data_IF_129109589939
#
_entry.id   IF_129109589939
#
_cell.length_a   1.000
_cell.length_b   1.000
_cell.length_c   1.000
_cell.angle_alpha   90.00
_cell.angle_beta   90.00
_cell.angle_gamma   90.00
#
_symmetry.space_group_name_H-M   'P 1'
#
loop_
_entity.id
_entity.type
_entity.pdbx_description
1 polymer ?
#
# COMPACT_ATOMS: atom_id res chain seq x y z
N UNK A 1 11.75 -24.64 -35.32
CA UNK A 1 12.40 -23.90 -34.27
C UNK A 1 12.41 -22.81 -33.55
N UNK A 2 12.55 -21.51 -34.51
CA UNK A 2 11.92 -20.10 -34.51
C UNK A 2 10.51 -19.61 -34.29
N UNK A 3 9.54 -20.33 -34.70
CA UNK A 3 7.80 -20.41 -34.49
C UNK A 3 7.65 -20.80 -33.24
N UNK A 4 8.47 -22.07 -32.24
CA UNK A 4 8.18 -21.65 -30.96
C UNK A 4 8.11 -21.07 -30.25
N UNK A 5 9.32 -20.56 -30.25
CA UNK A 5 10.32 -19.64 -29.84
C UNK A 5 9.67 -18.31 -29.22
N UNK A 6 9.18 -17.77 -30.71
CA UNK A 6 8.43 -16.87 -30.83
C UNK A 6 7.38 -16.32 -30.20
N UNK A 7 5.91 -17.79 -30.24
CA UNK A 7 4.55 -18.19 -29.32
C UNK A 7 4.79 -18.38 -27.95
N UNK A 8 5.99 -18.71 -27.43
CA UNK A 8 6.49 -19.27 -25.92
C UNK A 8 7.44 -17.71 -25.22
N UNK A 9 7.65 -16.82 -26.21
CA UNK A 9 8.29 -15.17 -25.74
C UNK A 9 6.68 -14.61 -25.54
N UNK A 10 5.47 -14.74 -27.05
CA UNK A 10 4.68 -13.98 -26.82
C UNK A 10 3.89 -14.56 -25.18
N UNK A 11 3.23 -16.00 -25.02
CA UNK A 11 2.44 -15.74 -24.08
C UNK A 11 3.41 -16.02 -22.57
N UNK A 12 4.52 -16.23 -22.90
CA UNK A 12 4.98 -15.50 -21.20
C UNK A 12 4.97 -13.96 -21.38
N UNK A 13 4.85 -12.66 -22.00
CA UNK A 13 5.20 -11.93 -21.55
C UNK A 13 3.34 -11.50 -21.62
N UNK A 14 2.60 -12.10 -22.10
CA UNK A 14 1.02 -11.96 -21.50
C UNK A 14 0.78 -12.39 -20.38
N UNK A 15 1.10 -13.31 -19.38
CA UNK A 15 1.19 -13.97 -18.21
C UNK A 15 1.70 -12.80 -17.69
N UNK A 16 2.74 -12.08 -17.98
CA UNK A 16 3.40 -11.52 -16.95
C UNK A 16 2.94 -9.94 -16.74
N UNK A 17 2.24 -10.04 -17.74
CA UNK A 17 1.14 -8.40 -17.57
C UNK A 17 0.09 -9.04 -17.20
N UNK A 18 -0.53 -10.12 -16.71
CA UNK A 18 -1.64 -10.34 -16.18
C UNK A 18 -1.38 -10.75 -14.68
N UNK A 19 -0.20 -11.14 -14.01
CA UNK A 19 0.33 -11.39 -12.61
C UNK A 19 0.26 -10.15 -12.55
N UNK A 20 0.80 -8.88 -12.98
CA UNK A 20 1.09 -7.45 -13.13
C UNK A 20 -0.02 -6.46 -12.60
N UNK A 21 -1.52 -6.95 -13.59
CA UNK A 21 -2.56 -6.50 -13.68
C UNK A 21 -3.37 -6.87 -12.65
N UNK A 22 -3.59 -8.02 -12.34
CA UNK A 22 -4.04 -8.79 -11.05
C UNK A 22 -3.09 -8.21 -9.55
N UNK A 23 -1.87 -8.11 -9.77
CA UNK A 23 -1.48 -7.67 -8.49
C UNK A 23 -1.75 -6.41 -7.70
N UNK A 24 -1.83 -5.38 -9.06
CA UNK A 24 -3.03 -4.01 -9.07
C UNK A 24 -4.16 -4.01 -8.33
N UNK A 25 -4.94 -4.49 -9.06
CA UNK A 25 -5.94 -4.86 -8.88
C UNK A 25 -6.28 -4.69 -7.17
N UNK A 26 -6.02 -5.73 -6.66
CA UNK A 26 -5.38 -6.13 -5.61
C UNK A 26 -5.26 -5.47 -4.41
N UNK A 27 -3.96 -4.64 -4.96
CA UNK A 27 -3.25 -3.68 -4.34
C UNK A 27 -4.36 -2.04 -4.16
N UNK A 28 -5.36 -2.09 -5.45
CA UNK A 28 -6.01 -1.45 -5.31
C UNK A 28 -7.16 -1.07 -4.36
N UNK A 29 -7.84 -2.30 -4.21
CA UNK A 29 -8.82 -2.91 -3.37
C UNK A 29 -8.11 -2.27 -1.45
N UNK A 30 -6.75 -3.04 -1.68
CA UNK A 30 -6.09 -2.63 -0.20
C UNK A 30 -5.92 -1.33 -0.01
N UNK A 31 -5.22 -0.32 -0.80
CA UNK A 31 -4.92 0.95 -0.40
C UNK A 31 -6.70 2.17 0.16
N UNK A 32 -7.85 1.34 -1.11
CA UNK A 32 -9.26 1.71 -0.62
C UNK A 32 -9.48 1.47 0.78
N UNK A 33 -9.57 0.31 1.39
CA UNK A 33 -9.41 -0.10 2.65
C UNK A 33 -8.57 1.14 3.50
N UNK A 34 -7.25 0.79 3.24
CA UNK A 34 -6.33 1.89 4.04
C UNK A 34 -6.95 3.29 3.86
N UNK A 35 -7.24 4.33 2.80
CA UNK A 35 -7.99 5.21 2.75
C UNK A 35 -9.35 5.50 3.42
N UNK A 36 -9.66 4.45 3.51
CA UNK A 36 -11.19 4.28 4.58
C UNK A 36 -11.15 4.11 6.01
N UNK A 37 -10.02 3.65 6.36
CA UNK A 37 -9.90 3.21 7.64
C UNK A 37 -9.12 4.81 8.11
N UNK A 38 -8.56 5.67 7.70
CA UNK A 38 -8.13 6.53 7.66
C UNK A 38 -8.62 7.70 7.73
N UNK A 39 -10.17 7.78 8.00
CA UNK A 39 -10.97 9.06 8.18
C UNK A 39 -11.33 9.11 9.74
N UNK A 40 -10.82 7.92 10.68
CA UNK A 40 -10.65 7.95 11.90
C UNK A 40 -9.45 8.83 12.73
N UNK A 41 -8.36 9.03 11.48
CA UNK A 41 -7.49 9.74 12.24
C UNK A 41 -7.10 10.84 12.06
N UNK A 42 -6.49 11.62 13.38
CA UNK A 42 -6.50 13.35 13.82
C UNK A 42 -5.68 13.94 12.63
N UNK A 43 -5.00 13.25 11.31
CA UNK A 43 -4.93 14.25 10.06
C UNK A 43 -5.19 13.72 8.92
N UNK A 44 -7.03 13.41 8.90
CA UNK A 44 -7.22 11.83 7.86
C UNK A 44 -7.24 12.45 6.58
N UNK A 45 -7.25 13.57 6.21
CA UNK A 45 -7.09 14.60 5.05
C UNK A 45 -6.14 14.09 4.00
N UNK A 46 -4.77 14.29 4.91
CA UNK A 46 -3.23 13.96 3.91
C UNK A 46 -3.55 12.50 4.19
N UNK A 47 -3.26 11.72 4.75
CA UNK A 47 -3.34 10.47 4.75
C UNK A 47 -4.07 9.58 4.03
N UNK A 48 -5.34 9.96 4.07
CA UNK A 48 -6.59 9.63 3.36
C UNK A 48 -5.58 9.84 1.55
N UNK A 49 -5.61 11.34 1.36
CA UNK A 49 -4.72 11.66 0.28
C UNK A 49 -3.73 10.71 -0.64
N UNK A 50 -2.71 10.35 0.72
CA UNK A 50 -1.65 9.23 0.06
C UNK A 50 -2.27 8.47 -0.18
N UNK A 51 -3.42 7.41 0.86
CA UNK A 51 -3.58 6.47 0.08
C UNK A 51 -4.37 6.04 -1.45
N UNK A 52 -5.62 6.92 -1.39
CA UNK A 52 -6.01 7.48 -2.62
C UNK A 52 -5.64 7.15 -3.97
N UNK A 53 -4.56 8.25 -3.88
CA UNK A 53 -3.92 8.71 -5.46
C UNK A 53 -3.32 7.18 -5.72
N UNK A 54 -2.16 6.18 -4.72
CA UNK A 54 -1.66 5.18 -5.60
C UNK A 54 -2.87 4.06 -5.95
N UNK A 55 -4.48 4.21 -5.08
CA UNK A 55 -5.73 3.38 -5.53
C UNK A 55 -5.96 3.84 -6.85
N UNK A 56 -5.83 4.84 -7.09
CA UNK A 56 -6.20 5.04 -8.56
C UNK A 56 -5.11 5.04 -9.84
N UNK A 57 -3.84 4.91 -9.54
CA UNK A 57 -2.71 4.48 -10.31
C UNK A 57 -2.84 3.05 -10.18
N UNK A 58 -3.53 2.50 -9.14
CA UNK A 58 -3.43 0.78 -9.03
C UNK A 58 -4.88 0.40 -10.08
N UNK A 59 -6.00 1.26 -10.43
CA UNK A 59 -7.25 0.87 -10.72
C UNK A 59 -6.87 1.02 -12.60
N UNK A 60 -5.96 2.20 -12.88
CA UNK A 60 -5.47 2.67 -14.04
C UNK A 60 -5.12 1.52 -15.00
N UNK A 61 -3.92 0.80 -14.07
CA UNK A 61 -2.41 -0.24 -14.21
C UNK A 61 -3.65 -1.59 -14.76
N UNK A 62 -4.19 -1.52 -13.73
CA UNK A 62 -5.26 -3.26 -13.22
C UNK A 62 -6.17 -3.01 -14.63
N UNK A 63 -6.66 -2.27 -14.63
CA UNK A 63 -8.15 -2.20 -16.13
C UNK A 63 -7.57 -1.74 -17.58
N UNK A 64 -6.06 -1.31 -17.50
CA UNK A 64 -5.63 -0.86 -18.59
C UNK A 64 -5.97 0.33 -19.24
N UNK A 65 -6.43 1.25 -18.68
CA UNK A 65 -7.43 2.19 -19.04
C UNK A 65 -6.23 3.89 -19.23
N UNK A 66 -4.74 3.42 -19.26
CA UNK A 66 -3.77 4.21 -19.80
C UNK A 66 -2.43 3.26 -20.22
N UNK A 67 -1.92 3.55 -21.90
CA UNK A 67 -0.66 3.13 -21.92
C UNK A 67 0.30 3.40 -20.84
N UNK A 68 0.90 2.30 -20.16
CA UNK A 68 1.73 2.23 -19.22
C UNK A 68 3.31 3.51 -19.70
N UNK A 69 3.66 3.12 -20.90
CA UNK A 69 4.41 4.62 -21.29
C UNK A 69 4.16 5.97 -21.88
N UNK A 70 3.18 6.11 -21.20
CA UNK A 70 2.52 7.72 -21.24
C UNK A 70 2.91 8.47 -20.44
N UNK A 71 3.27 9.36 -20.98
CA UNK A 71 4.51 10.40 -20.55
C UNK A 71 3.49 11.07 -19.01
N UNK A 72 2.91 11.48 -18.96
CA UNK A 72 1.88 11.78 -18.33
C UNK A 72 1.38 11.07 -16.96
N UNK A 73 1.51 9.94 -16.92
CA UNK A 73 0.78 9.06 -15.99
C UNK A 73 2.16 8.43 -15.11
N UNK A 74 2.92 8.24 -15.99
CA UNK A 74 4.35 7.83 -15.49
C UNK A 74 5.23 9.11 -14.35
N UNK A 75 4.75 10.30 -14.92
CA UNK A 75 5.36 11.48 -14.53
C UNK A 75 4.22 11.58 -12.61
N UNK A 76 3.51 11.53 -13.36
CA UNK A 76 2.22 11.66 -12.14
C UNK A 76 2.58 10.67 -10.90
N UNK A 77 3.14 9.80 -10.88
CA UNK A 77 3.45 8.47 -10.31
C UNK A 77 5.24 9.50 -9.92
N UNK A 78 5.76 9.50 -10.43
CA UNK A 78 6.90 9.62 -9.43
C UNK A 78 6.83 11.19 -8.91
N UNK A 79 6.07 11.85 -9.12
CA UNK A 79 5.81 13.64 -7.85
C UNK A 79 5.00 12.78 -6.84
N UNK A 80 4.27 11.66 -6.91
CA UNK A 80 3.53 11.47 -5.56
C UNK A 80 4.45 10.95 -4.57
N UNK A 81 5.40 9.57 -5.52
CA UNK A 81 6.89 8.93 -5.02
C UNK A 81 7.40 10.31 -4.13
N UNK A 82 7.96 11.70 -4.89
CA UNK A 82 8.46 12.26 -4.32
C UNK A 82 7.96 13.04 -3.08
N UNK A 83 6.72 13.41 -2.94
CA UNK A 83 5.51 14.04 -2.28
C UNK A 83 6.18 13.05 -1.39
N UNK A 84 5.59 11.53 -1.39
CA UNK A 84 5.67 10.70 -0.03
C UNK A 84 7.37 10.94 0.44
N UNK A 85 7.97 10.72 -0.38
CA UNK A 85 9.60 11.00 0.31
C UNK A 85 9.90 12.02 0.73
N UNK A 86 9.04 12.72 1.02
CA UNK A 86 9.12 14.52 1.44
C UNK A 86 8.11 14.12 2.97
N UNK A 87 6.82 13.38 3.16
CA UNK A 87 6.51 13.78 4.29
C UNK A 87 7.27 12.11 5.10
N UNK A 88 7.48 11.36 4.50
CA UNK A 88 8.68 10.16 5.34
C UNK A 88 9.77 10.51 6.46
N UNK A 89 10.51 11.67 5.12
CA UNK A 89 11.78 12.28 5.96
C UNK A 89 11.70 13.56 6.59
N UNK A 90 9.98 14.01 6.83
CA UNK A 90 9.64 14.62 7.97
C UNK A 90 8.86 14.08 9.18
N UNK A 91 8.41 12.79 8.39
CA UNK A 91 8.01 11.87 10.09
C UNK A 91 9.38 11.55 10.55
N UNK A 92 10.38 10.82 9.99
CA UNK A 92 11.97 10.59 10.51
C UNK A 92 12.25 11.86 10.97
N UNK A 93 12.19 12.77 10.79
CA UNK A 93 12.71 13.87 11.90
C UNK A 93 12.00 14.26 13.13
N UNK A 94 10.57 13.78 13.11
CA UNK A 94 9.99 13.52 14.20
C UNK A 94 10.35 12.89 14.94
N UNK A 95 10.97 11.53 14.39
CA UNK A 95 10.68 10.62 15.55
C UNK A 95 12.55 11.02 16.11
N UNK A 96 13.29 10.96 15.51
CA UNK A 96 14.36 11.39 15.82
C UNK A 96 14.52 12.75 16.58
N UNK A 97 13.51 13.51 16.44
CA UNK A 97 13.23 14.40 17.73
C UNK A 97 13.01 14.50 19.41
N UNK A 98 11.87 13.03 19.46
CA UNK A 98 11.23 12.45 20.31
C UNK A 98 12.22 11.11 21.37
N UNK A 99 13.03 10.89 20.43
CA UNK A 99 14.54 10.12 21.24
C UNK A 99 15.36 10.82 21.39
N UNK A 100 15.87 12.37 20.64
CA UNK A 100 16.57 12.91 21.10
C UNK A 100 16.13 13.84 22.51
N UNK A 101 15.12 13.71 23.17
CA UNK A 101 14.51 14.53 23.91
C UNK A 101 14.44 13.34 25.22
N UNK A 102 14.83 12.25 25.17
CA UNK A 102 15.02 11.44 25.88
C UNK A 102 14.01 10.68 27.28
N UNK A 103 12.95 10.59 26.26
CA UNK A 103 11.50 10.85 26.58
C UNK A 103 11.20 8.69 26.74
N UNK A 104 11.60 8.23 25.93
CA UNK A 104 10.98 6.83 25.54
C UNK A 104 12.12 5.54 24.58
N UNK A 105 12.58 4.64 25.46
CA UNK A 105 13.69 3.92 24.86
C UNK A 105 12.77 3.47 23.67
N UNK A 106 14.33 3.07 22.93
CA UNK A 106 14.53 2.38 21.22
C UNK A 106 13.31 0.96 21.13
N UNK A 107 13.18 0.67 22.56
CA UNK A 107 12.31 -0.96 21.74
C UNK A 107 10.76 -0.42 21.86
N UNK A 108 10.29 1.03 22.37
CA UNK A 108 9.02 1.34 22.37
C UNK A 108 8.87 1.68 21.17
N UNK A 109 9.61 1.97 20.24
CA UNK A 109 8.82 2.91 18.90
C UNK A 109 8.10 1.99 18.03
N UNK A 110 8.18 0.64 18.00
CA UNK A 110 7.03 0.31 17.46
C UNK A 110 5.49 0.49 17.72
N UNK A 111 5.33 1.03 18.92
CA UNK A 111 4.12 1.92 19.87
C UNK A 111 3.95 2.97 18.96
N UNK A 112 4.27 3.75 18.85
CA UNK A 112 4.32 5.06 18.68
C UNK A 112 3.99 5.06 17.13
N UNK A 113 2.97 6.23 16.86
CA UNK A 113 2.35 6.70 15.81
C UNK A 113 2.77 6.68 14.53
N UNK A 114 3.83 7.68 14.77
CA UNK A 114 4.49 8.10 13.53
C UNK A 114 5.53 6.87 13.00
N UNK A 115 5.68 5.64 13.56
CA UNK A 115 6.33 4.60 13.02
C UNK A 115 5.79 3.80 11.82
N UNK A 116 4.03 4.15 12.47
CA UNK A 116 2.91 3.51 11.51
C UNK A 116 3.05 3.95 10.62
N UNK A 117 2.48 5.29 10.66
CA UNK A 117 2.77 6.37 9.64
C UNK A 117 3.81 5.94 8.72
N UNK A 118 4.83 6.02 9.11
CA UNK A 118 5.92 5.64 8.77
C UNK A 118 6.17 4.22 7.72
N UNK A 119 6.10 3.55 8.15
CA UNK A 119 5.84 2.12 7.58
C UNK A 119 4.78 2.30 6.24
N UNK A 120 3.65 3.18 6.14
CA UNK A 120 2.61 3.04 5.67
C UNK A 120 3.50 3.65 4.19
N UNK A 121 4.22 4.71 4.42
CA UNK A 121 5.07 5.34 3.57
C UNK A 121 5.79 5.05 2.96
N UNK A 122 6.54 4.16 3.67
CA UNK A 122 7.67 2.95 2.82
C UNK A 122 7.25 1.70 2.26
N UNK A 123 5.56 1.69 2.51
CA UNK A 123 4.93 0.28 1.06
C UNK A 123 4.69 1.49 0.31
N UNK A 124 3.71 2.43 0.47
CA UNK A 124 3.63 2.91 -0.90
C UNK A 124 4.57 3.58 -1.76
N UNK A 125 5.75 3.89 -1.63
CA UNK A 125 6.85 4.23 -1.99
C UNK A 125 7.42 2.91 -3.25
N UNK A 126 7.75 2.15 -2.17
CA UNK A 126 8.32 0.75 -2.59
C UNK A 126 7.43 -0.13 -3.54
N UNK A 127 6.17 -0.11 -3.75
CA UNK A 127 4.98 -0.37 -4.56
C UNK A 127 5.28 0.30 -5.61
N UNK A 128 5.05 1.94 -5.40
CA UNK A 128 5.11 2.72 -6.98
C UNK A 128 6.36 2.24 -7.74
N UNK A 129 7.52 2.48 -6.94
CA UNK A 129 8.61 2.74 -7.31
C UNK A 129 8.57 1.06 -8.68
N UNK A 130 8.40 0.17 -7.96
CA UNK A 130 8.01 -1.44 -8.19
C UNK A 130 7.26 -1.30 -9.72
N UNK A 131 6.13 -0.38 -9.59
CA UNK A 131 5.27 -0.31 -10.99
C UNK A 131 6.39 0.70 -12.03
N UNK A 132 6.98 1.61 -11.70
CA UNK A 132 7.84 2.76 -12.57
C UNK A 132 8.69 1.33 -13.34
N UNK A 133 9.56 0.66 -11.86
CA UNK A 133 10.39 -0.26 -12.64
C UNK A 133 9.68 -1.30 -13.75
N UNK A 134 8.41 -1.53 -13.22
CA UNK A 134 8.25 -2.61 -14.51
C UNK A 134 7.92 -1.96 -15.72
N UNK A 135 7.54 -0.40 -15.76
CA UNK A 135 7.49 -0.48 -17.17
C UNK A 135 8.62 0.20 -17.93
N UNK A 136 10.00 0.00 -17.25
CA UNK A 136 11.06 0.32 -17.79
C UNK A 136 11.91 -0.61 -17.79
N UNK A 137 11.19 -1.63 -17.58
CA UNK A 137 12.23 -2.93 -17.56
C UNK A 137 12.12 -3.77 -19.24
N UNK A 138 12.90 -4.95 -19.06
CA UNK A 138 12.95 -5.53 -20.35
C UNK A 138 11.92 -6.70 -19.85
N UNK A 139 11.48 -8.03 -20.63
CA UNK A 139 10.75 -9.06 -20.79
C UNK A 139 10.93 -9.48 -19.64
N UNK A 140 12.37 -10.26 -19.01
CA UNK A 140 12.60 -11.16 -18.60
C UNK A 140 12.79 -10.23 -16.95
N UNK A 141 12.89 -8.83 -16.81
CA UNK A 141 13.10 -8.30 -15.16
C UNK A 141 11.40 -8.43 -15.09
N UNK A 142 10.42 -7.85 -16.17
CA UNK A 142 9.18 -7.36 -15.69
C UNK A 142 8.79 -9.53 -15.34
N UNK A 143 8.97 -10.47 -16.23
CA UNK A 143 8.71 -11.72 -15.10
C UNK A 143 8.88 -11.83 -13.56
N UNK A 144 9.88 -11.83 -13.58
CA UNK A 144 10.47 -11.06 -12.26
C UNK A 144 9.69 -10.53 -11.12
N UNK A 145 9.39 -8.90 -11.87
CA UNK A 145 8.68 -8.06 -11.08
C UNK A 145 7.31 -8.40 -11.01
N UNK A 146 6.66 -8.89 -11.76
CA UNK A 146 5.82 -9.43 -11.64
C UNK A 146 4.95 -10.67 -10.64
N UNK A 147 6.00 -11.77 -10.18
CA UNK A 147 6.15 -12.12 -9.38
C UNK A 147 6.61 -11.56 -7.68
N UNK A 148 7.35 -10.74 -7.84
CA UNK A 148 7.67 -10.36 -6.87
C UNK A 148 6.12 -9.32 -6.29
N UNK A 149 5.57 -8.43 -7.13
CA UNK A 149 4.32 -8.02 -6.83
C UNK A 149 3.47 -8.70 -6.61
N UNK A 150 2.91 -10.09 -7.22
CA UNK A 150 1.96 -10.76 -6.74
C UNK A 150 2.34 -10.99 -5.35
N UNK A 151 3.24 -11.66 -5.07
CA UNK A 151 3.58 -12.19 -3.39
C UNK A 151 3.52 -10.98 -2.40
N UNK A 152 3.90 -9.46 -2.56
CA UNK A 152 3.93 -8.76 -1.92
C UNK A 152 2.44 -7.93 -2.14
N UNK A 153 1.83 -8.82 -2.92
CA UNK A 153 -0.03 -8.18 -3.08
C UNK A 153 -0.74 -8.73 -1.80
N UNK A 154 -0.39 -9.79 -1.69
CA UNK A 154 -1.31 -10.35 -0.49
C UNK A 154 -0.88 -10.48 0.82
N UNK A 155 1.03 -9.83 1.06
CA UNK A 155 1.28 -10.04 2.33
C UNK A 155 0.24 -8.93 3.44
N UNK A 156 -0.18 -8.08 2.82
CA UNK A 156 -0.85 -6.57 3.61
C UNK A 156 -1.96 -6.87 3.90
N UNK A 157 -2.99 -8.14 3.17
CA UNK A 157 -4.18 -8.68 3.56
C UNK A 157 -3.65 -9.55 4.61
N UNK A 158 -2.99 -10.37 4.60
CA UNK A 158 -2.81 -11.32 5.31
C UNK A 158 -2.62 -10.80 6.76
N UNK A 159 -1.44 -9.88 6.59
CA UNK A 159 -1.57 -8.99 7.74
C UNK A 159 -2.60 -8.16 8.51
N UNK A 160 -3.35 -7.53 7.71
CA UNK A 160 -4.71 -6.99 8.15
C UNK A 160 -5.53 -8.37 8.47
N UNK A 161 -5.87 -9.60 8.15
CA UNK A 161 -6.22 -10.52 9.09
C UNK A 161 -5.70 -10.89 9.93
N UNK A 162 -4.52 -11.23 10.15
CA UNK A 162 -3.79 -11.72 11.34
C UNK A 162 -4.19 -10.24 12.85
N UNK A 163 -4.32 -9.13 12.08
CA UNK A 163 -4.46 -8.11 12.96
C UNK A 163 -5.66 -7.77 13.53
N UNK A 164 -7.24 -8.12 12.40
CA UNK A 164 -8.50 -8.26 12.61
C UNK A 164 -8.77 -9.64 14.16
N UNK A 165 -7.94 -10.72 13.78
CA UNK A 165 -8.13 -11.95 14.80
C UNK A 165 -7.64 -11.96 16.04
N UNK A 166 -6.57 -10.93 15.89
CA UNK A 166 -5.93 -10.56 17.34
C UNK A 166 -6.37 -9.78 18.04
N UNK A 167 -7.22 -10.27 19.48
CA UNK A 167 -7.60 -9.16 20.37
C UNK A 167 -6.87 -8.57 21.18
N UNK A 168 -5.52 -9.10 21.54
CA UNK A 168 -4.28 -8.46 22.33
C UNK A 168 -3.98 -7.43 21.60
N UNK A 169 -3.57 -8.03 20.73
CA UNK A 169 -2.78 -6.74 19.54
C UNK A 169 -4.00 -5.76 19.69
N UNK A 170 -5.46 -6.07 18.97
CA UNK A 170 -5.97 -4.43 19.11
C UNK A 170 -6.33 -3.55 20.26
N UNK A 171 -6.29 -4.70 21.47
CA UNK A 171 -6.31 -3.97 22.99
C UNK A 171 -5.17 -2.70 22.83
N UNK A 172 -4.26 -2.86 22.26
CA UNK A 172 -2.73 -1.80 22.36
C UNK A 172 -2.88 -0.74 21.77
N UNK A 173 -3.52 -0.93 20.92
CA UNK A 173 -3.66 0.60 19.40
C UNK A 173 -4.16 1.58 20.18
N UNK A 174 -4.23 2.52 19.56
CA UNK A 174 -4.71 4.05 19.84
C UNK A 174 -5.97 3.69 19.60
N UNK A 175 -6.92 4.83 20.85
CA UNK A 175 -7.84 4.55 20.55
C UNK A 175 -8.90 4.74 19.01
N UNK A 176 -8.18 5.96 18.25
CA UNK A 176 -8.92 6.29 17.15
C UNK A 176 -8.27 5.28 16.59
N UNK A 177 -7.96 4.08 16.73
CA UNK A 177 -7.37 3.12 15.76
C UNK A 177 -8.35 2.24 15.54
N UNK A 178 -8.83 1.91 17.43
CA UNK A 178 -9.91 0.57 17.48
C UNK A 178 -11.02 0.49 16.53
N UNK A 179 -11.75 1.61 16.23
CA UNK A 179 -12.89 2.03 15.91
C UNK A 179 -13.18 1.68 14.57
N UNK A 180 -11.76 1.40 13.96
CA UNK A 180 -11.80 0.55 12.66
C UNK A 180 -12.55 -1.15 12.04
N UNK A 181 -11.85 -1.42 13.87
CA UNK A 181 -12.07 -2.86 13.97
C UNK A 181 -13.10 -2.97 14.49
N UNK A 182 -14.00 -2.09 15.39
CA UNK A 182 -15.63 -1.82 16.35
C UNK A 182 -16.98 -2.00 15.81
N UNK A 183 -16.51 -1.08 14.20
CA UNK A 183 -18.21 -0.69 13.21
C UNK A 183 -18.21 -2.04 12.76
N UNK A 184 -18.41 -3.20 13.21
CA UNK A 184 -19.21 -4.49 13.01
C UNK A 184 -20.20 -4.79 14.01
N UNK A 185 -20.14 -3.98 15.20
CA UNK A 185 -20.91 -5.04 16.93
C UNK A 185 -21.19 -3.69 16.93
N UNK A 186 -22.05 -2.92 15.98
CA UNK A 186 -23.43 -2.23 16.66
C UNK A 186 -24.67 -3.37 17.29
N UNK A 187 -24.57 -3.45 18.37
CA UNK A 187 -25.38 -4.35 19.12
C UNK A 187 -26.93 -3.71 18.20
N UNK A 188 -27.95 -4.47 17.80
CA UNK A 188 -28.79 -3.95 17.66
C UNK A 188 -30.01 -3.75 19.22
N UNK A 189 -30.22 -2.85 19.57
CA UNK A 189 -31.22 -2.46 20.80
C UNK A 189 -32.32 -3.89 20.93
N UNK A 190 -32.49 -4.49 21.64
CA UNK A 190 -33.43 -5.34 21.81
C UNK A 190 -34.34 -4.29 22.02
N UNK A 191 -35.61 -4.26 20.79
CA UNK A 191 -36.61 -3.57 21.38
C UNK A 191 -37.59 -4.59 22.56
N UNK A 192 -37.45 -4.11 23.92
CA UNK A 192 -38.03 -4.56 24.62
C UNK A 192 -39.16 -3.44 24.94
N UNK A 193 -40.36 -3.49 23.95
CA UNK A 193 -41.59 -3.35 24.79
C UNK A 193 -42.77 -3.80 23.98
#
# INVERSE_FOLDING_TARGET
>A
MQFTQSRDAETNLSSNMIFWRLSNGVMSGFFLLATFVQRNDPDSLLWMTLYIIPAIFCIIYSLKLCNPGHNILYRSVQLHVAFCLVIALYTIFKLLQINSTGTEPILSWHELEETRELGGLCFIISWLVLNLKFFSSNTARQRQLSRVLATLSVLPILLWMVSYLNKDYQAKLPQHCKTSFQSSVQEMPSLAS
#
